data_IF_733118141086
#
_entry.id   IF_733118141086
#
_cell.length_a   1.000
_cell.length_b   1.000
_cell.length_c   1.000
_cell.angle_alpha   90.00
_cell.angle_beta   90.00
_cell.angle_gamma   90.00
#
_symmetry.space_group_name_H-M   'P 1'
#
loop_
_entity.id
_entity.type
_entity.pdbx_description
1 polymer ?
#
# COMPACT_ATOMS: atom_id res chain seq x y z
N UNK A 1 -6.43 -1.48 12.64
CA UNK A 1 -6.98 -2.29 11.64
C UNK A 1 -6.36 -3.23 10.91
N UNK A 2 -5.14 -3.72 11.33
CA UNK A 2 -4.22 -4.46 11.29
C UNK A 2 -4.51 -5.83 10.59
N UNK A 3 -5.75 -6.40 11.20
CA UNK A 3 -6.64 -7.69 10.83
C UNK A 3 -7.45 -7.83 10.17
N UNK A 4 -7.54 -8.58 9.34
CA UNK A 4 -8.57 -8.96 8.33
C UNK A 4 -9.91 -8.87 8.91
N UNK A 5 -10.26 -9.56 10.05
CA UNK A 5 -11.55 -9.14 10.71
C UNK A 5 -12.22 -7.72 11.21
N UNK A 6 -11.20 -7.51 12.03
CA UNK A 6 -11.40 -5.69 12.65
C UNK A 6 -11.36 -4.84 11.20
N UNK A 7 -10.83 -4.97 10.08
CA UNK A 7 -10.94 -4.34 8.86
C UNK A 7 -12.92 -4.78 8.04
N UNK A 8 -13.01 -6.11 7.66
CA UNK A 8 -14.27 -6.50 7.65
C UNK A 8 -15.17 -5.83 8.85
N UNK A 9 -14.97 -5.50 10.16
CA UNK A 9 -16.00 -5.20 11.10
C UNK A 9 -15.88 -3.51 10.56
N UNK A 10 -15.39 -2.63 10.20
CA UNK A 10 -15.14 -1.29 9.86
C UNK A 10 -15.66 -1.27 8.67
N UNK A 11 -15.59 -2.15 7.76
CA UNK A 11 -15.82 -1.50 6.13
C UNK A 11 -17.82 -1.61 6.57
N UNK A 12 -18.32 -2.89 7.54
CA UNK A 12 -19.68 -3.00 7.71
C UNK A 12 -20.21 -1.86 8.49
N UNK A 13 -19.38 -1.67 9.36
CA UNK A 13 -19.64 0.19 10.19
C UNK A 13 -20.28 0.95 9.03
N UNK A 14 -19.20 1.11 8.33
CA UNK A 14 -18.92 2.31 7.61
C UNK A 14 -19.81 2.29 6.56
N UNK A 15 -20.28 1.12 5.92
CA UNK A 15 -21.76 0.99 4.87
C UNK A 15 -23.36 1.05 6.00
N UNK A 16 -23.09 1.13 6.84
CA UNK A 16 -24.69 1.33 8.01
C UNK A 16 -24.58 2.91 7.89
N UNK A 17 -23.20 3.16 8.57
CA UNK A 17 -23.51 4.39 8.86
C UNK A 17 -24.14 5.36 7.93
N UNK A 18 -23.21 5.35 6.27
CA UNK A 18 -22.88 5.85 5.44
C UNK A 18 -24.45 5.47 4.03
N UNK A 19 -25.41 4.47 4.79
CA UNK A 19 -26.61 3.81 3.91
C UNK A 19 -25.86 3.37 2.71
N UNK A 20 -24.86 2.41 2.48
CA UNK A 20 -24.07 1.84 1.46
C UNK A 20 -24.46 0.37 1.29
N UNK A 21 -24.72 0.10 0.21
CA UNK A 21 -24.84 -1.95 0.20
C UNK A 21 -23.74 -1.96 0.94
N UNK A 22 -24.21 -3.57 1.13
CA UNK A 22 -22.57 -4.27 1.76
C UNK A 22 -22.02 -4.68 0.35
N UNK A 23 -20.56 -4.52 0.15
CA UNK A 23 -19.00 -4.71 -0.30
C UNK A 23 -19.15 -3.81 -1.34
N UNK A 24 -19.60 -2.66 -1.19
CA UNK A 24 -19.36 -1.41 -1.71
C UNK A 24 -18.58 -0.24 -1.06
N UNK A 25 -17.31 -0.54 0.15
CA UNK A 25 -16.61 0.02 0.69
C UNK A 25 -15.38 -1.08 1.31
N UNK A 26 -14.51 -0.75 0.66
CA UNK A 26 -13.25 -1.93 1.28
C UNK A 26 -12.30 -0.63 1.89
N UNK A 27 -11.48 -1.47 2.96
CA UNK A 27 -10.76 -0.55 3.81
C UNK A 27 -9.34 -1.69 3.20
N UNK A 28 -7.92 -0.47 2.46
CA UNK A 28 -7.31 -1.38 2.26
C UNK A 28 -6.00 -0.69 3.30
N UNK A 29 -5.18 -1.35 4.03
CA UNK A 29 -3.83 -1.19 5.17
C UNK A 29 -2.37 -1.78 4.80
N UNK A 30 -1.92 -1.34 4.32
CA UNK A 30 -0.24 -1.62 3.79
C UNK A 30 0.13 -2.45 4.72
N UNK A 31 0.64 -3.34 5.32
CA UNK A 31 1.21 -4.43 5.98
C UNK A 31 2.58 -3.35 6.37
N UNK A 32 2.57 -3.14 7.64
CA UNK A 32 3.54 -2.17 8.07
C UNK A 32 4.89 -2.96 7.82
N UNK A 33 5.70 -4.42 7.41
CA UNK A 33 6.34 -4.98 7.23
C UNK A 33 6.94 -4.93 5.93
N UNK A 34 5.81 -4.34 4.77
CA UNK A 34 6.57 -3.51 3.41
C UNK A 34 6.87 -2.88 4.05
N UNK A 35 7.24 -1.68 4.51
CA UNK A 35 8.00 -0.28 4.90
C UNK A 35 9.41 -1.14 6.04
N UNK A 36 9.53 -2.04 6.37
CA UNK A 36 10.71 -2.65 7.37
C UNK A 36 11.09 -3.54 6.15
N UNK A 37 10.66 -4.32 6.47
CA UNK A 37 11.30 -5.72 5.49
C UNK A 37 11.71 -5.81 3.85
N UNK A 38 11.39 -4.97 3.20
CA UNK A 38 11.98 -4.86 1.41
C UNK A 38 13.70 -4.49 2.04
N UNK A 39 14.49 -5.21 1.44
CA UNK A 39 15.73 -4.91 1.06
C UNK A 39 16.04 -3.39 0.37
N UNK A 40 16.02 -2.36 0.82
CA UNK A 40 16.67 -1.16 0.41
C UNK A 40 17.72 -1.78 -0.64
N UNK A 41 17.16 -1.79 -2.26
CA UNK A 41 18.75 -1.59 -3.32
C UNK A 41 18.79 -0.06 -3.21
N UNK A 42 17.97 0.89 -3.39
CA UNK A 42 18.31 2.12 -3.12
C UNK A 42 20.04 2.18 -2.05
N UNK A 43 19.35 1.98 -0.61
CA UNK A 43 19.97 1.52 0.59
C UNK A 43 21.61 0.68 0.70
N UNK A 44 21.66 -0.17 -0.30
CA UNK A 44 23.00 -1.22 -0.96
C UNK A 44 23.16 -1.18 -1.97
N UNK A 45 24.79 -0.59 -2.14
CA UNK A 45 24.70 -0.68 -3.26
C UNK A 45 25.59 -2.65 -3.44
N UNK A 46 25.61 -3.30 -4.89
CA UNK A 46 25.46 -4.64 -4.64
C UNK A 46 26.45 -4.55 -5.79
N UNK A 47 28.08 -4.37 -5.41
CA UNK A 47 28.60 -5.03 -5.97
C UNK A 47 29.06 -5.95 -6.94
N UNK A 48 29.34 -6.66 -7.79
CA UNK A 48 29.32 -7.83 -8.90
C UNK A 48 30.60 -8.21 -8.95
N UNK A 49 31.43 -9.10 -9.03
CA UNK A 49 32.48 -9.44 -10.43
C UNK A 49 31.82 -9.69 -11.58
N UNK A 50 31.94 -8.73 -12.44
CA UNK A 50 31.96 -9.31 -13.84
C UNK A 50 32.83 -8.23 -14.61
N UNK A 51 33.65 -9.73 -15.37
CA UNK A 51 34.34 -9.36 -16.46
C UNK A 51 35.86 -9.16 -15.45
N UNK A 52 36.32 -9.59 -14.19
CA UNK A 52 37.59 -8.88 -13.35
C UNK A 52 37.53 -7.70 -13.35
N UNK A 53 36.03 -7.03 -13.39
CA UNK A 53 36.00 -5.63 -12.40
C UNK A 53 34.90 -5.83 -11.69
N UNK A 54 35.29 -4.98 -10.34
CA UNK A 54 33.97 -4.66 -9.46
C UNK A 54 32.70 -3.86 -9.98
N UNK A 55 31.43 -3.97 -10.29
CA UNK A 55 31.06 -2.75 -10.80
C UNK A 55 29.17 -2.71 -9.78
N UNK A 56 28.06 -2.20 -10.17
CA UNK A 56 26.76 -2.16 -9.55
C UNK A 56 26.06 -2.72 -10.36
N UNK A 57 25.59 -3.53 -9.51
CA UNK A 57 24.16 -4.86 -10.30
C UNK A 57 23.32 -4.16 -11.14
N UNK A 58 23.10 -2.34 -10.96
CA UNK A 58 22.43 -2.11 -11.79
C UNK A 58 22.78 -1.83 -13.12
N UNK A 59 24.08 -1.48 -13.53
CA UNK A 59 25.06 -1.26 -14.63
C UNK A 59 24.47 -2.58 -15.48
N UNK A 60 24.56 -4.17 -15.00
CA UNK A 60 24.79 -5.45 -15.57
C UNK A 60 23.38 -5.93 -15.95
N UNK A 61 22.00 -5.08 -15.36
CA UNK A 61 20.54 -5.85 -15.79
C UNK A 61 19.57 -4.59 -15.36
N UNK A 62 18.85 -4.14 -16.25
CA UNK A 62 17.38 -3.30 -15.88
C UNK A 62 16.62 -4.01 -15.09
N UNK A 63 16.71 -5.08 -15.09
CA UNK A 63 15.68 -5.79 -13.62
C UNK A 63 15.94 -5.41 -12.30
N UNK A 64 17.55 -5.04 -12.11
CA UNK A 64 17.62 -4.33 -10.74
C UNK A 64 17.38 -3.36 -10.46
N UNK A 65 17.23 -2.33 -11.72
CA UNK A 65 16.87 -1.55 -11.66
C UNK A 65 15.04 -1.00 -11.15
N UNK A 66 14.42 -2.06 -12.02
CA UNK A 66 12.78 -1.59 -11.95
C UNK A 66 12.52 -2.42 -10.42
N UNK A 67 13.32 -3.61 -9.71
CA UNK A 67 12.89 -3.68 -8.77
C UNK A 67 13.30 -2.79 -7.86
N UNK A 68 14.40 -1.89 -8.09
CA UNK A 68 14.43 -0.70 -6.99
C UNK A 68 13.61 0.30 -7.05
N UNK A 69 12.68 0.79 -7.89
CA UNK A 69 12.04 1.76 -8.66
C UNK A 69 10.79 1.77 -7.91
N UNK A 70 10.43 0.39 -8.06
CA UNK A 70 9.59 -0.09 -7.03
C UNK A 70 8.70 0.66 -5.98
N UNK A 71 7.96 1.22 -5.74
CA UNK A 71 7.48 2.04 -5.45
C UNK A 71 6.38 1.04 -4.27
N UNK A 72 6.81 1.48 -2.96
CA UNK A 72 5.97 1.49 -1.44
C UNK A 72 4.70 2.43 -1.43
N UNK A 73 3.77 1.61 -1.55
CA UNK A 73 2.41 2.79 -0.96
C UNK A 73 3.09 3.99 0.17
N UNK A 74 2.85 4.85 -0.67
CA UNK A 74 2.61 6.21 0.88
C UNK A 74 1.80 7.11 1.19
N UNK A 75 0.53 5.68 1.48
CA UNK A 75 -0.89 5.97 2.02
C UNK A 75 -0.18 4.70 3.23
N UNK A 76 -0.98 5.13 4.31
CA UNK A 76 -1.19 3.86 5.62
C UNK A 76 -2.77 3.59 5.57
N UNK A 77 -3.74 4.18 4.95
CA UNK A 77 -4.98 3.45 4.16
C UNK A 77 -5.33 4.27 3.61
N UNK A 78 -6.42 3.03 2.70
CA UNK A 78 -7.12 3.35 1.49
C UNK A 78 -8.60 3.42 1.66
N UNK A 79 -9.41 4.06 1.36
CA UNK A 79 -10.94 3.45 1.34
C UNK A 79 -11.04 3.73 -0.13
N UNK A 80 -11.89 2.49 -0.46
CA UNK A 80 -12.10 2.36 -1.96
C UNK A 80 -13.76 1.97 -1.91
N UNK A 81 -14.50 2.84 -2.84
CA UNK A 81 -15.63 2.92 -2.74
C UNK A 81 -16.02 3.37 -4.10
N UNK A 82 -17.51 2.65 -4.92
CA UNK A 82 -17.86 2.83 -5.95
C UNK A 82 -17.81 4.55 -6.31
N UNK A 83 -17.35 5.04 -7.80
CA UNK A 83 -17.52 6.58 -7.69
C UNK A 83 -18.78 6.90 -7.72
N UNK A 84 -19.85 6.66 -7.39
CA UNK A 84 -21.55 7.32 -7.06
C UNK A 84 -21.43 7.47 -6.00
N UNK A 85 -20.67 6.78 -4.60
CA UNK A 85 -20.82 6.77 -3.70
C UNK A 85 -19.55 7.56 -2.67
N UNK A 86 -18.55 8.08 -3.81
CA UNK A 86 -16.81 8.97 -3.02
C UNK A 86 -16.86 10.23 -2.79
N UNK A 87 -18.16 11.15 -3.51
CA UNK A 87 -18.72 12.41 -2.56
C UNK A 87 -19.50 12.12 -1.01
N UNK A 88 -20.32 11.22 -1.36
CA UNK A 88 -20.67 10.91 0.00
C UNK A 88 -19.71 10.22 1.34
N UNK A 89 -19.17 9.57 0.69
CA UNK A 89 -17.61 9.25 1.60
C UNK A 89 -16.70 10.18 2.27
N UNK A 90 -16.26 10.54 0.98
CA UNK A 90 -14.96 12.00 1.47
C UNK A 90 -15.55 13.21 2.20
N UNK A 91 -16.95 13.29 2.29
CA UNK A 91 -17.20 14.29 3.45
C UNK A 91 -17.15 14.17 4.96
N UNK A 92 -17.21 12.55 4.97
CA UNK A 92 -17.47 11.81 6.41
C UNK A 92 -16.28 10.98 6.88
N UNK A 93 -15.59 10.43 5.86
CA UNK A 93 -14.61 9.38 5.85
C UNK A 93 -13.96 9.69 7.09
N UNK A 94 -12.70 10.53 7.20
CA UNK A 94 -12.24 10.94 7.80
C UNK A 94 -12.52 10.96 9.52
N UNK A 95 -13.96 11.16 9.61
CA UNK A 95 -14.69 11.36 10.99
C UNK A 95 -14.77 9.88 11.41
N UNK A 96 -15.12 9.28 10.57
CA UNK A 96 -15.75 8.20 10.87
C UNK A 96 -14.41 6.93 10.81
N UNK A 97 -13.26 7.01 10.26
CA UNK A 97 -12.64 6.24 10.68
C UNK A 97 -11.60 5.94 11.90
N UNK A 98 -11.43 7.75 12.27
CA UNK A 98 -10.80 7.93 13.33
C UNK A 98 -11.99 7.22 14.83
N UNK A 99 -12.85 7.13 14.77
CA UNK A 99 -13.94 6.39 15.64
C UNK A 99 -13.63 5.19 15.84
#
# INVERSE_FOLDING_TARGET
MEGPQKRSEKEKELEDELDIPRGHIIIDVPKRELFLSEPRIDKVEIPVLYDKEIVDLMEITPIARAIKEKKIPDWYLMVVVDEKYRKKVTDRIEKLILR
#
